data_IF_831459228481
#
_entry.id   IF_831459228481
#
_cell.length_a   1.000
_cell.length_b   1.000
_cell.length_c   1.000
_cell.angle_alpha   90.00
_cell.angle_beta   90.00
_cell.angle_gamma   90.00
#
_symmetry.space_group_name_H-M   'P 1'
#
loop_
_entity.id
_entity.type
_entity.pdbx_description
1 polymer ?
#
# COMPACT_ATOMS: atom_id res chain seq x y z
N UNK A 1 -12.09 11.77 7.57
CA UNK A 1 -12.25 12.15 6.49
C UNK A 1 -10.94 12.76 6.07
N UNK A 2 -10.82 12.31 5.01
CA UNK A 2 -9.63 12.26 4.17
C UNK A 2 -8.60 13.60 4.46
N UNK A 3 -8.20 13.54 5.36
CA UNK A 3 -7.79 14.98 5.63
C UNK A 3 -5.83 15.51 4.91
N UNK A 4 -5.76 14.64 4.41
CA UNK A 4 -4.36 14.50 3.88
C UNK A 4 -4.38 15.15 1.88
N UNK A 5 -6.17 14.96 1.32
CA UNK A 5 -6.48 15.96 0.96
C UNK A 5 -7.00 17.01 0.90
N UNK A 6 -7.39 17.40 2.32
CA UNK A 6 -7.13 18.58 2.65
C UNK A 6 -6.76 19.36 2.84
N UNK A 7 -5.32 19.03 3.15
CA UNK A 7 -4.36 20.02 3.53
C UNK A 7 -3.74 19.92 2.12
N UNK A 8 -3.48 19.12 1.44
CA UNK A 8 -3.00 19.08 -0.02
C UNK A 8 -3.43 20.74 -0.71
N UNK A 9 -5.29 20.72 -0.73
CA UNK A 9 -6.01 21.60 -0.95
C UNK A 9 -5.97 23.19 -0.51
N UNK A 10 -5.87 23.05 0.86
CA UNK A 10 -5.45 24.08 2.06
C UNK A 10 -4.24 24.70 1.52
N UNK A 11 -3.13 23.99 1.39
CA UNK A 11 -1.78 24.87 1.20
C UNK A 11 -1.41 25.43 -0.07
N UNK A 12 -2.35 25.44 -1.39
CA UNK A 12 -2.36 26.60 -2.27
C UNK A 12 -2.85 28.16 -1.66
N UNK A 13 -3.51 27.91 -0.37
CA UNK A 13 -4.43 29.08 -0.01
C UNK A 13 -3.13 30.46 1.09
N UNK A 14 -2.27 29.28 1.02
CA UNK A 14 -1.10 30.20 1.82
C UNK A 14 -0.80 31.33 1.00
N UNK A 15 -0.41 31.34 -0.45
CA UNK A 15 -0.14 32.64 -1.52
C UNK A 15 -1.40 33.76 -0.78
N UNK A 16 -2.53 33.20 -0.84
CA UNK A 16 -3.45 33.98 -0.60
C UNK A 16 -3.78 34.81 0.90
N UNK A 17 -2.97 34.72 1.45
CA UNK A 17 -2.87 34.75 3.25
C UNK A 17 -4.62 34.21 3.79
N UNK A 18 -4.83 33.48 3.01
CA UNK A 18 -6.19 32.70 3.69
C UNK A 18 -6.18 31.80 4.56
N UNK A 19 -4.69 31.15 4.68
CA UNK A 19 -4.33 30.13 5.98
C UNK A 19 -3.76 30.86 7.55
N UNK A 20 -4.55 31.02 8.24
CA UNK A 20 -4.26 31.41 9.13
C UNK A 20 -3.15 30.78 10.49
N UNK A 21 -1.91 31.24 10.89
CA UNK A 21 -1.00 29.84 12.06
C UNK A 21 -2.00 29.97 13.40
N UNK A 22 -2.03 29.37 14.01
CA UNK A 22 -2.37 29.45 15.19
C UNK A 22 -4.28 29.23 15.70
N UNK A 23 -4.53 28.75 14.25
CA UNK A 23 -5.82 28.86 13.79
C UNK A 23 -6.56 27.50 13.64
N UNK A 24 -7.86 26.70 13.48
CA UNK A 24 -8.09 25.60 13.20
C UNK A 24 -7.94 25.84 11.16
N UNK A 25 -7.95 24.47 10.65
CA UNK A 25 -7.45 24.41 9.26
C UNK A 25 -8.96 24.08 9.18
N UNK A 26 -9.40 23.80 7.95
CA UNK A 26 -10.50 23.45 7.14
C UNK A 26 -11.02 22.38 7.28
N UNK A 27 -9.94 21.60 8.12
CA UNK A 27 -10.56 20.02 8.95
C UNK A 27 -10.47 20.76 10.60
N UNK A 28 -11.67 20.67 11.10
CA UNK A 28 -11.45 21.64 12.37
C UNK A 28 -11.17 20.59 13.75
N UNK A 29 -10.49 19.24 13.25
CA UNK A 29 -9.83 18.72 13.86
C UNK A 29 -8.57 19.18 14.09
N UNK A 30 -7.66 19.84 13.34
CA UNK A 30 -6.37 20.23 13.41
C UNK A 30 -6.26 21.96 13.34
N UNK A 31 -5.07 22.11 14.15
CA UNK A 31 -4.62 23.44 13.87
C UNK A 31 -3.70 23.91 12.96
N UNK A 32 -3.34 24.65 12.06
CA UNK A 32 -2.64 25.06 11.99
C UNK A 32 -1.20 25.84 12.67
N UNK A 33 0.03 25.42 12.30
CA UNK A 33 1.20 25.17 12.93
C UNK A 33 2.12 26.21 12.63
N UNK A 34 2.26 26.32 11.50
CA UNK A 34 3.19 27.13 10.13
C UNK A 34 2.59 27.06 9.44
N UNK A 35 3.40 28.10 8.47
CA UNK A 35 3.22 28.40 7.54
C UNK A 35 4.31 29.34 6.48
N UNK A 36 4.79 29.48 5.02
CA UNK A 36 5.89 29.75 4.34
C UNK A 36 5.13 29.95 2.73
N UNK A 37 5.17 31.08 2.84
CA UNK A 37 5.27 31.55 1.13
C UNK A 37 6.65 31.69 0.56
N UNK A 38 7.82 31.43 0.10
CA UNK A 38 8.99 32.01 -0.12
C UNK A 38 9.21 33.14 -1.08
N UNK A 39 7.90 33.36 -1.93
CA UNK A 39 7.74 34.61 -2.55
C UNK A 39 8.29 36.13 -1.33
N UNK A 40 7.26 35.57 -0.43
CA UNK A 40 7.26 36.61 0.66
C UNK A 40 8.33 36.29 1.90
N UNK A 41 8.18 35.38 2.32
CA UNK A 41 8.96 35.03 3.67
C UNK A 41 10.09 33.77 3.39
N UNK A 42 11.26 33.98 3.99
CA UNK A 42 12.87 33.50 4.58
C UNK A 42 12.38 32.33 5.28
N UNK A 43 13.26 31.39 4.73
CA UNK A 43 13.38 30.35 5.82
C UNK A 43 14.30 30.56 6.69
N UNK A 44 14.30 29.71 8.46
CA UNK A 44 15.52 29.90 8.95
C UNK A 44 16.48 31.03 9.25
N UNK A 45 17.18 31.31 8.72
CA UNK A 45 18.17 32.51 8.57
C UNK A 45 19.03 33.29 7.36
N UNK A 46 18.12 32.78 6.59
CA UNK A 46 18.03 33.23 5.20
C UNK A 46 17.43 34.99 5.64
N UNK A 47 18.40 35.84 4.26
CA UNK A 47 18.43 37.25 4.67
C UNK A 47 17.35 37.85 3.34
N UNK A 48 16.84 37.18 2.38
CA UNK A 48 15.38 37.86 1.38
C UNK A 48 15.18 36.24 0.87
N UNK A 49 13.64 36.92 0.96
CA UNK A 49 13.03 35.16 0.32
C UNK A 49 13.78 34.99 -1.30
N UNK A 50 13.17 33.73 -1.32
CA UNK A 50 14.09 32.80 -2.59
C UNK A 50 13.44 33.25 -3.90
N UNK A 51 11.76 33.78 -3.62
CA UNK A 51 11.22 33.59 -4.75
C UNK A 51 10.97 32.94 -5.70
N UNK A 52 10.89 31.62 -4.98
CA UNK A 52 11.55 30.55 -6.01
C UNK A 52 9.32 29.67 -6.18
N UNK A 53 8.55 30.46 -5.38
CA UNK A 53 7.15 29.77 -5.41
C UNK A 53 6.81 28.94 -4.71
N UNK A 54 7.75 28.55 -3.95
CA UNK A 54 7.20 27.11 -2.73
C UNK A 54 6.45 27.65 -1.89
N UNK A 55 5.53 26.48 -1.61
CA UNK A 55 4.55 27.33 -0.73
C UNK A 55 4.31 26.30 -0.09
N UNK A 56 3.87 26.17 1.73
CA UNK A 56 4.10 24.99 2.68
C UNK A 56 2.82 25.24 4.00
N UNK A 57 2.06 24.88 4.41
CA UNK A 57 1.51 24.77 5.52
C UNK A 57 1.84 23.40 6.45
N UNK A 58 2.00 23.84 7.93
CA UNK A 58 2.20 22.42 8.97
C UNK A 58 1.21 22.24 9.99
N UNK A 59 0.59 21.39 10.12
CA UNK A 59 -1.31 21.02 10.42
C UNK A 59 -0.54 20.22 11.48
N UNK A 60 -1.69 19.89 12.90
CA UNK A 60 -1.33 18.80 13.53
C UNK A 60 -2.64 18.66 14.48
N UNK A 61 -3.05 17.19 14.52
CA UNK A 61 -4.47 17.11 14.94
C UNK A 61 -4.81 17.82 16.76
N UNK A 62 -5.74 18.13 16.97
CA UNK A 62 -6.18 18.53 18.40
C UNK A 62 -6.28 17.09 19.03
N UNK A 63 -5.82 16.99 20.35
CA UNK A 63 -5.74 16.05 21.44
C UNK A 63 -7.08 15.76 21.71
N UNK A 64 -7.92 14.85 21.95
CA UNK A 64 -9.11 14.39 22.26
C UNK A 64 -9.95 15.11 23.14
N UNK A 65 -9.44 14.94 24.30
CA UNK A 65 -9.94 15.76 25.51
C UNK A 65 -10.31 17.51 24.89
N UNK A 66 -9.74 17.99 23.65
CA UNK A 66 -9.85 19.30 23.30
C UNK A 66 -10.59 19.27 21.94
N UNK A 67 -11.09 18.61 21.31
CA UNK A 67 -12.11 18.24 20.26
C UNK A 67 -12.91 18.81 20.34
N UNK A 68 -14.19 19.34 21.70
CA UNK A 68 -14.98 20.28 21.38
C UNK A 68 -14.98 21.56 22.11
N UNK A 69 -13.73 22.20 22.49
CA UNK A 69 -13.09 23.60 22.54
C UNK A 69 -13.69 24.53 20.88
N UNK A 70 -13.92 25.88 21.55
CA UNK A 70 -13.81 26.37 20.07
C UNK A 70 -12.22 26.96 19.94
N UNK A 71 -12.03 27.75 19.32
CA UNK A 71 -10.75 27.60 18.76
C UNK A 71 -10.00 29.24 19.92
N UNK A 72 -11.22 29.87 20.41
CA UNK A 72 -10.96 31.25 21.35
C UNK A 72 -10.84 30.91 22.70
N UNK A 73 -11.17 29.52 23.11
CA UNK A 73 -10.99 28.87 24.29
C UNK A 73 -9.65 27.92 24.44
N UNK A 74 -9.19 27.48 22.89
CA UNK A 74 -8.01 26.81 22.62
C UNK A 74 -6.84 27.61 22.90
N UNK A 75 -7.34 28.90 22.84
CA UNK A 75 -5.72 29.99 22.93
C UNK A 75 -5.68 30.29 23.87
N UNK A 76 -6.67 30.16 24.56
CA UNK A 76 -6.65 30.73 26.43
C UNK A 76 -5.60 29.62 27.03
N UNK A 77 -5.93 28.45 26.89
CA UNK A 77 -4.95 27.63 27.39
C UNK A 77 -3.90 27.87 27.53
N UNK A 78 -2.96 27.60 28.31
CA UNK A 78 -1.55 27.82 29.02
C UNK A 78 -0.69 27.23 28.03
N UNK A 79 -0.03 27.41 27.09
CA UNK A 79 1.23 26.84 26.55
C UNK A 79 0.42 26.17 24.64
N UNK A 80 -0.48 26.72 24.29
CA UNK A 80 -1.26 26.81 23.09
C UNK A 80 -0.03 27.50 22.29
N UNK A 81 -0.24 26.81 21.08
CA UNK A 81 -0.96 25.05 20.47
C UNK A 81 -0.49 23.98 21.00
N UNK A 82 1.12 23.91 21.51
CA UNK A 82 1.90 22.76 21.50
C UNK A 82 0.97 22.07 22.72
N UNK A 83 0.49 23.06 23.70
CA UNK A 83 0.03 21.75 24.74
C UNK A 83 -1.15 21.18 24.20
N UNK A 84 -2.09 21.70 23.36
CA UNK A 84 -3.35 20.67 22.78
C UNK A 84 -3.47 20.21 21.75
N UNK A 85 -2.16 19.76 21.02
CA UNK A 85 -1.81 19.09 19.63
C UNK A 85 -1.48 18.01 20.44
N UNK A 86 -1.52 16.68 19.54
CA UNK A 86 -1.11 15.46 18.91
C UNK A 86 0.68 15.62 19.02
N UNK A 87 1.46 14.94 18.86
CA UNK A 87 2.64 14.97 18.43
C UNK A 87 2.86 14.13 16.99
N UNK A 88 2.00 14.08 16.15
CA UNK A 88 1.91 14.02 14.69
C UNK A 88 1.46 15.02 14.20
N UNK A 89 2.45 15.27 13.35
CA UNK A 89 2.62 16.45 12.44
C UNK A 89 2.15 16.29 11.12
N UNK A 90 1.89 17.53 10.17
CA UNK A 90 1.64 17.13 8.61
C UNK A 90 2.36 18.54 8.15
N UNK A 91 3.09 18.15 7.05
CA UNK A 91 3.77 19.25 6.33
C UNK A 91 3.29 19.00 4.54
N UNK A 92 2.39 20.36 4.26
CA UNK A 92 1.49 20.19 2.80
C UNK A 92 2.61 21.17 2.43
N UNK A 93 2.53 21.01 0.92
CA UNK A 93 2.99 21.64 -0.02
C UNK A 93 2.03 22.12 -1.11
N UNK A 94 2.24 23.06 -1.31
CA UNK A 94 1.59 23.26 -2.54
C UNK A 94 1.73 22.93 -4.03
N UNK A 95 1.62 22.91 -5.20
CA UNK A 95 1.44 22.79 -6.30
C UNK A 95 1.40 23.95 -7.41
N UNK A 96 2.12 23.85 -8.26
CA UNK A 96 1.77 25.10 -9.09
C UNK A 96 0.14 24.78 -9.75
N UNK A 97 -0.45 26.55 -9.70
CA UNK A 97 -1.73 26.18 -10.23
C UNK A 97 -2.27 26.41 -11.49
N UNK A 98 -1.35 26.49 -12.35
CA UNK A 98 -1.18 26.75 -14.04
C UNK A 98 -1.15 24.96 -14.82
N UNK A 99 -1.99 24.89 -15.37
CA UNK A 99 -2.49 23.49 -16.27
C UNK A 99 -1.93 23.46 -17.50
N UNK A 100 -1.64 24.97 -18.11
CA UNK A 100 -0.69 24.64 -19.31
C UNK A 100 0.61 24.66 -19.63
N UNK A 101 1.46 25.08 -18.18
CA UNK A 101 2.68 25.45 -17.64
C UNK A 101 3.74 23.94 -17.64
N UNK A 102 2.38 23.29 -16.63
CA UNK A 102 2.25 22.11 -16.23
C UNK A 102 2.77 20.59 -16.97
N UNK A 103 2.76 20.89 -18.49
CA UNK A 103 2.79 19.57 -18.91
C UNK A 103 4.09 19.64 -19.54
N UNK A 104 4.59 20.43 -20.27
CA UNK A 104 5.70 20.31 -21.02
C UNK A 104 6.99 21.12 -19.92
N UNK A 105 6.51 21.59 -18.31
CA UNK A 105 7.57 21.82 -17.65
C UNK A 105 7.92 21.33 -16.84
N UNK A 106 7.26 20.00 -16.38
CA UNK A 106 7.48 19.64 -15.00
C UNK A 106 8.94 19.07 -14.36
N UNK A 107 9.51 18.14 -15.78
CA UNK A 107 10.89 18.01 -15.82
C UNK A 107 11.60 18.44 -16.03
N UNK A 108 11.95 19.74 -16.53
CA UNK A 108 12.68 20.63 -16.88
C UNK A 108 12.45 21.65 -15.14
N UNK A 109 11.74 22.39 -14.97
CA UNK A 109 11.51 22.79 -13.45
C UNK A 109 11.72 22.02 -12.58
N UNK A 110 10.97 20.43 -12.64
CA UNK A 110 11.49 19.89 -11.46
C UNK A 110 13.45 19.57 -11.18
N UNK A 111 14.08 20.01 -12.55
CA UNK A 111 15.35 19.78 -12.86
C UNK A 111 16.15 21.30 -11.66
N UNK A 112 15.13 22.28 -12.33
CA UNK A 112 15.71 23.78 -12.01
C UNK A 112 15.53 23.95 -10.43
N UNK A 113 14.16 23.74 -10.14
CA UNK A 113 14.31 23.53 -8.28
C UNK A 113 15.10 23.17 -7.60
N UNK A 114 15.85 22.03 -8.04
CA UNK A 114 16.88 20.85 -7.75
C UNK A 114 18.15 21.87 -7.17
N UNK A 115 18.06 23.18 -7.80
CA UNK A 115 19.42 24.13 -7.51
C UNK A 115 19.32 24.43 -6.28
N UNK A 116 20.56 25.17 -5.51
CA UNK A 116 20.23 25.57 -4.56
C UNK A 116 19.49 26.37 -3.46
N UNK A 117 18.88 27.33 -5.05
CA UNK A 117 17.75 28.26 -4.45
C UNK A 117 16.41 28.03 -5.29
N UNK A 118 16.09 26.17 -5.22
CA UNK A 118 15.16 26.11 -6.02
C UNK A 118 14.06 25.77 -5.00
N UNK A 119 12.71 25.51 -5.50
CA UNK A 119 11.57 25.00 -4.62
C UNK A 119 11.30 23.84 -4.16
N UNK A 120 12.00 22.93 -4.35
CA UNK A 120 12.54 21.70 -3.72
C UNK A 120 13.56 21.84 -2.21
N UNK A 121 14.63 22.56 -2.71
CA UNK A 121 15.40 22.30 -2.27
C UNK A 121 15.00 23.69 -0.75
N UNK A 122 14.16 24.68 -1.11
CA UNK A 122 13.56 24.99 -0.04
C UNK A 122 12.55 24.41 0.67
N UNK A 123 11.84 23.31 -0.24
CA UNK A 123 11.17 22.31 0.98
C UNK A 123 11.47 21.90 1.82
N UNK A 124 12.75 21.11 1.85
CA UNK A 124 14.04 20.23 2.55
C UNK A 124 14.49 21.37 3.94
N UNK A 125 14.63 22.47 3.12
CA UNK A 125 14.76 23.34 4.34
C UNK A 125 13.73 24.04 5.08
N UNK A 126 12.88 24.16 4.95
CA UNK A 126 11.50 24.49 5.42
C UNK A 126 11.07 23.08 6.04
N UNK A 127 11.75 21.88 6.24
CA UNK A 127 11.34 20.71 6.56
C UNK A 127 11.79 20.25 8.06
N UNK A 128 13.76 21.00 7.77
CA UNK A 128 15.00 20.98 8.35
C UNK A 128 14.13 22.21 9.53
N UNK A 129 13.74 23.56 9.61
CA UNK A 129 13.44 24.26 10.58
C UNK A 129 12.23 23.52 11.06
N UNK A 130 11.09 22.98 10.71
CA UNK A 130 10.15 22.45 11.49
C UNK A 130 10.23 21.45 12.14
N UNK A 131 11.01 20.39 12.08
CA UNK A 131 11.60 19.21 12.73
C UNK A 131 13.03 19.77 13.81
N UNK A 132 13.33 21.30 14.00
CA UNK A 132 13.74 21.73 14.41
C UNK A 132 13.05 22.01 15.91
N UNK A 133 12.34 22.55 15.45
CA UNK A 133 10.79 23.13 16.61
C UNK A 133 9.89 21.77 17.07
N UNK A 134 9.63 20.84 16.14
CA UNK A 134 8.91 19.55 16.03
C UNK A 134 9.67 18.30 16.37
N UNK A 135 10.85 18.36 16.81
CA UNK A 135 12.15 17.16 16.95
C UNK A 135 11.53 16.04 17.20
N UNK A 136 11.99 14.52 16.00
CA UNK A 136 11.81 13.44 16.09
C UNK A 136 12.10 13.01 17.41
N UNK A 137 13.07 13.87 18.25
CA UNK A 137 14.07 13.18 19.41
C UNK A 137 13.12 13.24 20.72
N UNK A 138 11.86 14.42 20.86
CA UNK A 138 11.29 14.89 21.69
C UNK A 138 9.64 14.06 21.16
N UNK A 139 9.49 13.07 20.25
CA UNK A 139 8.56 12.05 20.11
C UNK A 139 7.50 12.48 19.10
N UNK A 140 7.73 13.44 18.09
CA UNK A 140 7.15 14.26 17.23
C UNK A 140 7.11 13.16 16.14
N UNK A 141 6.07 12.73 15.36
CA UNK A 141 6.27 12.39 13.70
C UNK A 141 5.89 13.36 13.17
N UNK A 142 6.69 13.39 11.88
CA UNK A 142 6.10 14.32 10.66
C UNK A 142 6.23 13.56 9.37
N UNK A 143 4.98 13.42 8.89
CA UNK A 143 4.60 13.51 7.53
C UNK A 143 4.23 14.38 6.58
N UNK A 144 4.70 14.17 5.12
CA UNK A 144 4.30 15.30 4.45
C UNK A 144 2.81 14.51 3.26
N UNK A 145 2.56 15.44 2.61
CA UNK A 145 1.52 15.64 1.61
C UNK A 145 1.25 16.73 0.51
N UNK A 146 0.41 16.49 -0.33
CA UNK A 146 0.61 17.80 -1.42
C UNK A 146 0.14 16.87 -2.84
N UNK A 147 0.07 17.72 -3.47
CA UNK A 147 -0.89 17.62 -4.78
C UNK A 147 -0.02 17.81 -5.72
N UNK A 148 -0.26 17.54 -6.98
CA UNK A 148 0.95 17.98 -8.32
C UNK A 148 2.42 17.87 -7.96
N UNK A 149 3.32 19.09 -8.25
CA UNK A 149 4.67 19.42 -7.49
C UNK A 149 4.48 19.49 -6.31
N UNK A 150 3.77 20.31 -5.61
CA UNK A 150 3.76 19.87 -3.97
C UNK A 150 3.54 18.71 -3.32
N UNK A 151 3.07 17.72 -4.27
CA UNK A 151 3.03 16.11 -4.21
C UNK A 151 4.66 16.08 -4.32
N UNK A 152 4.92 16.06 -5.52
CA UNK A 152 6.55 15.89 -5.78
C UNK A 152 7.70 16.34 -4.39
N UNK A 153 7.15 17.39 -4.21
CA UNK A 153 8.47 18.00 -3.23
C UNK A 153 7.90 17.22 -1.97
N UNK A 154 6.64 16.85 -1.39
CA UNK A 154 6.33 15.95 -0.04
C UNK A 154 7.16 14.86 -0.31
N UNK A 155 7.36 14.24 -1.28
CA UNK A 155 7.54 13.17 -1.79
C UNK A 155 9.00 13.30 -1.39
N UNK A 156 9.87 14.15 -1.86
CA UNK A 156 11.67 14.08 -2.18
C UNK A 156 11.95 14.77 -0.58
N UNK A 157 11.31 15.66 0.08
CA UNK A 157 11.68 15.57 1.38
C UNK A 157 11.26 14.34 2.32
N UNK A 158 9.99 13.56 1.93
CA UNK A 158 10.11 12.07 2.98
C UNK A 158 11.06 11.11 2.57
N UNK A 159 11.61 11.07 1.57
CA UNK A 159 12.84 10.32 0.89
C UNK A 159 14.21 10.78 1.89
N UNK A 160 14.29 11.66 1.64
CA UNK A 160 15.59 12.48 2.36
C UNK A 160 15.80 12.68 3.89
N UNK A 161 14.69 12.75 4.42
CA UNK A 161 14.38 12.92 5.78
C UNK A 161 13.95 11.31 6.53
N UNK A 162 13.63 10.63 5.74
CA UNK A 162 12.55 9.45 6.27
C UNK A 162 11.17 9.27 6.61
N UNK A 163 10.76 10.91 6.06
CA UNK A 163 9.12 10.87 6.79
C UNK A 163 8.08 10.19 5.67
N UNK A 164 6.93 9.83 6.54
CA UNK A 164 6.04 9.02 5.28
C UNK A 164 5.24 10.12 4.64
N UNK A 165 4.58 10.11 3.15
CA UNK A 165 3.92 10.28 2.44
C UNK A 165 2.58 10.10 2.26
N UNK A 166 1.63 10.79 1.87
CA UNK A 166 0.77 10.37 1.01
C UNK A 166 0.53 12.28 -0.06
N UNK A 167 0.27 11.53 -1.08
CA UNK A 167 0.34 12.66 -2.08
C UNK A 167 -0.65 11.92 -3.38
N UNK A 168 -1.43 13.18 -4.09
CA UNK A 168 -2.44 13.09 -4.69
C UNK A 168 -1.92 13.79 -6.19
N UNK A 169 -1.66 13.09 -6.98
CA UNK A 169 -1.10 12.87 -8.95
C UNK A 169 -0.06 13.54 -8.89
N UNK A 170 1.39 13.06 -7.60
CA UNK A 170 1.86 13.58 -7.56
C UNK A 170 3.69 13.83 -8.87
N UNK A 171 3.65 15.02 -9.20
CA UNK A 171 4.53 14.85 -10.01
C UNK A 171 6.22 13.88 -9.97
N UNK A 172 6.63 14.27 -10.89
CA UNK A 172 8.06 13.40 -10.69
C UNK A 172 9.28 14.12 -9.58
N UNK A 173 9.43 13.60 -8.46
CA UNK A 173 10.44 14.32 -7.58
C UNK A 173 11.40 14.43 -7.97
N UNK A 174 12.00 13.35 -8.96
CA UNK A 174 13.67 13.20 -9.57
C UNK A 174 14.69 12.50 -8.87
N UNK A 175 13.92 12.35 -7.64
CA UNK A 175 15.31 11.30 -6.92
C UNK A 175 16.16 10.58 -7.56
N UNK A 176 17.13 10.19 -7.06
CA UNK A 176 17.68 8.59 -7.55
C UNK A 176 17.54 7.19 -7.54
N UNK A 177 17.98 6.60 -7.69
CA UNK A 177 17.29 5.39 -7.45
C UNK A 177 18.11 4.80 -6.07
N UNK A 178 19.28 5.31 -5.93
CA UNK A 178 20.12 5.00 -4.77
C UNK A 178 19.33 5.98 -3.48
N UNK A 179 18.98 6.81 -3.40
CA UNK A 179 17.95 7.80 -2.49
C UNK A 179 17.19 6.77 -2.26
N UNK A 180 16.01 6.25 -3.35
CA UNK A 180 15.24 5.46 -3.11
C UNK A 180 15.17 4.30 -2.37
N UNK A 181 16.42 3.53 -2.66
CA UNK A 181 16.88 2.38 -1.80
C UNK A 181 17.20 2.41 -0.32
N UNK A 182 17.65 3.43 -0.31
CA UNK A 182 17.92 3.94 1.55
C UNK A 182 16.73 4.18 1.78
N UNK A 183 15.34 4.46 1.14
CA UNK A 183 13.99 5.14 2.09
C UNK A 183 13.76 4.25 2.76
N UNK A 184 13.00 4.41 3.59
CA UNK A 184 12.77 3.22 5.24
C UNK A 184 11.21 3.59 5.37
N UNK A 185 10.66 4.91 4.66
CA UNK A 185 9.49 5.14 5.69
C UNK A 185 8.36 4.82 4.27
N UNK A 186 7.33 4.85 4.16
CA UNK A 186 6.50 4.54 2.87
C UNK A 186 5.67 5.72 2.62
N UNK A 187 5.99 6.03 1.53
CA UNK A 187 5.23 7.05 0.27
C UNK A 187 4.02 6.08 -0.29
N UNK A 188 2.37 6.64 -0.13
CA UNK A 188 1.69 6.83 -1.55
C UNK A 188 1.05 7.69 -1.77
N UNK A 189 1.08 7.33 -3.05
CA UNK A 189 0.65 8.14 -4.17
C UNK A 189 -0.44 7.79 -4.98
N UNK A 190 -1.84 8.67 -4.53
CA UNK A 190 -3.12 8.24 -5.59
C UNK A 190 -3.35 9.43 -6.46
N UNK A 191 -3.68 8.74 -7.84
CA UNK A 191 -3.44 9.25 -9.15
C UNK A 191 -4.73 8.72 -9.76
N UNK A 192 -5.27 9.73 -10.61
CA UNK A 192 -6.57 8.98 -11.20
C UNK A 192 -5.83 8.45 -12.99
N UNK A 193 -6.17 7.31 -13.41
CA UNK A 193 -5.51 6.78 -14.35
C UNK A 193 -5.21 7.40 -15.86
N UNK A 194 -6.53 8.31 -15.67
CA UNK A 194 -5.93 9.07 -17.23
C UNK A 194 -5.15 10.22 -16.90
N UNK A 195 -4.60 10.33 -15.99
CA UNK A 195 -3.63 11.61 -14.90
C UNK A 195 -2.32 11.32 -16.08
N UNK A 196 -2.14 12.23 -16.93
CA UNK A 196 -0.74 12.36 -17.93
C UNK A 196 -0.01 13.18 -17.07
N UNK A 197 0.24 13.56 -16.07
CA UNK A 197 1.63 14.09 -14.98
C UNK A 197 2.22 12.77 -13.97
N UNK A 198 1.29 12.07 -13.90
CA UNK A 198 2.37 10.63 -13.23
C UNK A 198 2.40 9.68 -14.02
N UNK A 199 1.81 9.54 -15.19
CA UNK A 199 1.63 8.71 -16.37
C UNK A 199 3.33 8.09 -16.73
N UNK A 200 4.59 8.99 -15.60
CA UNK A 200 5.92 8.34 -16.51
C UNK A 200 6.49 7.75 -15.28
N UNK A 201 7.31 6.87 -15.69
CA UNK A 201 8.77 6.18 -15.14
C UNK A 201 8.80 6.31 -13.85
N UNK A 202 8.77 7.69 -13.50
CA UNK A 202 9.30 8.46 -12.32
C UNK A 202 8.29 8.34 -11.07
N UNK A 203 6.68 8.40 -11.16
CA UNK A 203 5.69 8.30 -10.33
C UNK A 203 4.64 7.42 -10.76
N UNK A 204 4.39 6.47 -11.66
CA UNK A 204 3.64 5.32 -11.41
C UNK A 204 4.58 4.13 -11.10
N UNK A 205 5.04 4.34 -9.53
CA UNK A 205 5.64 3.66 -9.04
C UNK A 205 5.58 2.18 -8.95
N UNK A 206 6.27 1.78 -8.68
CA UNK A 206 6.58 -0.02 -8.68
C UNK A 206 5.16 -1.12 -7.85
N UNK A 207 4.44 -0.59 -8.01
CA UNK A 207 3.14 -1.38 -6.83
C UNK A 207 3.90 -1.91 -5.69
N UNK A 208 4.48 -1.14 -5.01
CA UNK A 208 5.04 -1.73 -3.64
C UNK A 208 5.31 -1.26 -3.00
N UNK A 209 5.38 -1.24 -1.60
CA UNK A 209 6.36 -0.63 -0.30
C UNK A 209 7.51 -1.20 -0.75
N UNK A 210 8.49 0.79 -0.24
CA UNK A 210 8.04 1.70 0.34
C UNK A 210 7.83 2.74 -0.44
N UNK A 211 7.28 2.78 -1.76
CA UNK A 211 6.77 2.91 -3.13
C UNK A 211 5.36 2.96 -3.54
N UNK A 212 3.78 2.80 -3.17
CA UNK A 212 2.65 2.40 -3.34
C UNK A 212 2.08 3.39 -4.40
N UNK A 213 2.33 3.39 -5.47
CA UNK A 213 1.39 4.65 -6.21
C UNK A 213 0.25 3.70 -6.95
N UNK A 214 -1.04 4.35 -6.98
CA UNK A 214 -2.28 3.49 -6.86
C UNK A 214 -3.00 4.80 -8.04
N UNK A 215 -3.47 3.99 -8.70
CA UNK A 215 -4.38 4.56 -9.85
C UNK A 215 -5.83 4.58 -9.89
N UNK A 216 -6.52 4.93 -9.33
CA UNK A 216 -8.12 5.32 -9.42
C UNK A 216 -8.72 5.07 -10.73
N UNK A 217 -9.26 4.45 -11.33
CA UNK A 217 -10.48 5.03 -12.80
C UNK A 217 -11.39 5.34 -12.35
N UNK A 218 -11.50 6.67 -12.27
CA UNK A 218 -12.55 7.57 -11.93
C UNK A 218 -13.97 8.11 -13.31
N UNK A 219 -15.24 8.18 -12.96
CA UNK A 219 -15.90 8.98 -13.48
C UNK A 219 -15.50 10.31 -14.08
N UNK A 220 -15.86 10.50 -15.12
CA UNK A 220 -15.99 12.21 -15.44
C UNK A 220 -14.59 12.67 -14.87
N UNK A 221 -14.01 12.84 -16.33
CA UNK A 221 -12.38 13.77 -16.32
C UNK A 221 -12.64 15.03 -15.88
N UNK A 222 -11.91 15.42 -14.60
CA UNK A 222 -11.63 17.32 -14.88
C UNK A 222 -10.29 17.38 -15.25
N UNK A 223 -9.67 18.59 -15.74
CA UNK A 223 -8.38 18.41 -15.83
C UNK A 223 -7.34 17.71 -16.45
N UNK A 224 -8.06 17.11 -17.68
CA UNK A 224 -7.60 15.47 -17.80
C UNK A 224 -7.00 14.44 -16.76
N UNK A 225 -7.46 14.48 -16.01
CA UNK A 225 -7.02 13.27 -14.77
C UNK A 225 -6.41 13.54 -13.79
N UNK A 226 -6.00 14.77 -13.47
CA UNK A 226 -5.14 15.67 -12.56
C UNK A 226 -5.45 16.69 -11.77
N UNK A 227 -7.31 16.72 -11.23
CA UNK A 227 -7.67 16.85 -10.14
C UNK A 227 -7.72 16.23 -9.02
N UNK A 228 -7.42 16.45 -8.22
CA UNK A 228 -7.50 16.17 -6.57
C UNK A 228 -9.25 15.70 -6.38
N UNK A 229 -10.03 16.69 -6.89
CA UNK A 229 -11.99 16.65 -6.54
C UNK A 229 -11.95 15.73 -7.30
N UNK A 230 -11.56 14.64 -8.42
CA UNK A 230 -11.90 13.38 -8.71
C UNK A 230 -12.26 12.13 -8.08
N UNK A 231 -11.33 12.42 -7.04
CA UNK A 231 -11.54 10.94 -6.03
C UNK A 231 -13.31 11.36 -5.77
N UNK A 232 -13.73 9.76 -5.63
CA UNK A 232 -15.09 9.71 -5.17
C UNK A 232 -14.33 8.86 -4.08
N UNK A 233 -15.13 9.22 -2.63
CA UNK A 233 -15.38 8.66 -1.47
C UNK A 233 -16.59 7.59 -1.10
N UNK A 234 -16.07 6.58 -0.42
CA UNK A 234 -17.87 5.76 0.13
C UNK A 234 -17.83 6.91 1.24
N UNK A 235 -18.77 5.97 2.32
CA UNK A 235 -19.34 6.47 3.65
C UNK A 235 -18.12 6.22 4.45
N UNK A 236 -17.07 5.83 4.92
CA UNK A 236 -16.07 5.40 5.16
C UNK A 236 -14.97 5.96 4.92
N UNK A 237 -14.91 6.62 4.26
CA UNK A 237 -13.69 7.15 3.80
C UNK A 237 -12.95 6.67 2.63
N UNK A 238 -13.43 5.67 2.05
CA UNK A 238 -12.49 4.69 1.49
C UNK A 238 -12.81 5.32 0.06
N UNK A 239 -11.96 5.12 -1.01
CA UNK A 239 -11.54 5.75 -2.17
C UNK A 239 -11.95 4.74 -3.03
N UNK A 240 -13.32 5.07 -4.04
CA UNK A 240 -13.65 4.09 -5.13
C UNK A 240 -13.48 4.49 -6.50
N UNK A 241 -12.95 3.38 -7.16
CA UNK A 241 -13.20 3.93 -8.99
C UNK A 241 -14.88 3.81 -9.43
N UNK A 242 -15.06 3.88 -10.50
CA UNK A 242 -15.87 4.24 -11.88
C UNK A 242 -16.63 3.24 -11.83
N UNK A 243 -16.38 1.55 -11.23
CA UNK A 243 -17.11 0.49 -10.93
C UNK A 243 -17.63 0.20 -9.38
N UNK A 244 -17.65 1.26 -8.28
CA UNK A 244 -17.96 1.13 -7.31
C UNK A 244 -17.18 0.06 -6.44
N UNK A 245 -15.73 -0.32 -7.38
CA UNK A 245 -15.11 -1.20 -6.57
C UNK A 245 -14.03 0.04 -5.59
N UNK A 246 -13.68 -0.86 -3.95
CA UNK A 246 -12.80 -0.17 -3.28
C UNK A 246 -11.48 0.15 -3.76
N UNK A 247 -10.89 0.96 -4.03
CA UNK A 247 -9.34 1.06 -4.28
C UNK A 247 -7.97 1.61 -3.59
N UNK A 248 -9.01 2.29 -2.53
CA UNK A 248 -7.70 2.48 -1.50
C UNK A 248 -8.78 2.77 -0.03
N UNK A 249 -8.46 1.87 0.70
CA UNK A 249 -9.18 1.74 1.97
C UNK A 249 -8.28 2.50 2.79
N UNK A 250 -9.43 3.28 3.86
CA UNK A 250 -9.18 4.30 5.07
C UNK A 250 -9.02 3.17 6.24
N UNK A 251 -8.40 3.66 6.97
CA UNK A 251 -7.65 3.17 8.19
C UNK A 251 -8.75 3.94 9.35
N UNK A 252 -9.52 4.18 9.01
CA UNK A 252 -11.00 4.88 9.54
C UNK A 252 -10.55 5.83 10.60
N UNK A 253 -9.03 6.27 10.64
CA UNK A 253 -8.52 7.35 11.26
C UNK A 253 -7.81 8.42 10.43
N UNK A 254 -8.23 8.46 9.28
CA UNK A 254 -8.14 9.56 8.39
C UNK A 254 -6.47 9.08 7.52
N UNK A 255 -5.77 8.20 7.63
CA UNK A 255 -4.65 7.33 6.68
C UNK A 255 -5.44 6.35 5.83
N UNK A 256 -4.48 5.70 5.62
CA UNK A 256 -4.70 4.72 4.46
C UNK A 256 -4.33 3.09 5.20
N UNK A 257 -5.01 2.20 5.27
CA UNK A 257 -4.89 1.03 5.42
C UNK A 257 -4.18 0.07 4.51
N UNK A 258 -2.86 0.16 4.35
CA UNK A 258 -2.20 -0.29 3.56
C UNK A 258 -2.23 -1.52 3.20
N UNK A 259 -2.39 -2.75 4.12
CA UNK A 259 -2.78 -3.96 3.85
C UNK A 259 -3.77 -4.03 2.64
N UNK A 260 -4.56 -3.78 3.20
CA UNK A 260 -6.44 -3.56 3.10
C UNK A 260 -6.38 -3.09 1.42
N UNK A 261 -5.64 -2.28 1.39
CA UNK A 261 -5.16 -1.64 -0.18
C UNK A 261 -4.53 -2.18 -1.03
N UNK A 262 -3.42 -2.83 -0.87
CA UNK A 262 -2.96 -4.10 -1.44
C UNK A 262 -3.93 -5.04 -2.10
N UNK A 263 -4.36 -5.55 -0.63
CA UNK A 263 -5.83 -6.65 -1.23
C UNK A 263 -6.35 -6.37 -2.03
N UNK A 264 -6.98 -4.63 -2.09
CA UNK A 264 -8.35 -4.48 -3.05
C UNK A 264 -6.85 -4.04 -4.67
N UNK A 265 -6.21 -3.80 -4.71
CA UNK A 265 -5.58 -3.71 -6.24
C UNK A 265 -5.55 -5.21 -6.76
N UNK A 266 -5.76 -6.17 -6.27
CA UNK A 266 -5.44 -7.46 -6.58
C UNK A 266 -7.00 -7.78 -7.24
N UNK A 267 -7.71 -7.24 -6.34
CA UNK A 267 -9.47 -7.79 -6.51
C UNK A 267 -9.76 -6.76 -7.52
N UNK A 268 -9.50 -5.43 -7.78
CA UNK A 268 -9.29 -4.79 -8.76
C UNK A 268 -9.05 -5.34 -10.43
N UNK A 269 -7.70 -5.95 -10.12
CA UNK A 269 -6.68 -6.38 -11.12
C UNK A 269 -7.71 -8.05 -11.72
N UNK A 270 -8.43 -8.66 -10.72
CA UNK A 270 -8.55 -9.89 -11.46
C UNK A 270 -10.00 -9.82 -11.70
N UNK A 271 -10.62 -8.64 -11.26
CA UNK A 271 -12.23 -8.01 -11.65
C UNK A 271 -11.88 -7.76 -13.23
N UNK A 272 -10.92 -6.83 -13.30
CA UNK A 272 -10.96 -6.39 -14.84
C UNK A 272 -10.35 -7.23 -15.83
N UNK A 273 -9.90 -8.29 -15.60
CA UNK A 273 -9.70 -10.00 -16.15
C UNK A 273 -10.76 -10.49 -16.60
N UNK A 274 -11.62 -10.60 -15.12
CA UNK A 274 -13.43 -11.48 -15.63
C UNK A 274 -13.93 -10.64 -16.53
N UNK A 275 -13.58 -8.95 -16.57
CA UNK A 275 -14.78 -8.59 -17.25
C UNK A 275 -14.26 -8.85 -18.99
N UNK A 276 -13.00 -8.86 -18.51
CA UNK A 276 -12.32 -9.20 -20.19
C UNK A 276 -12.70 -10.34 -21.03
N UNK A 277 -12.68 -11.23 -19.96
CA UNK A 277 -13.29 -12.83 -20.10
C UNK A 277 -15.05 -12.55 -20.80
N UNK A 278 -15.71 -11.91 -20.28
CA UNK A 278 -17.13 -11.70 -20.26
C UNK A 278 -17.55 -10.99 -21.82
N UNK A 279 -16.28 -10.24 -22.41
CA UNK A 279 -16.88 -9.37 -23.46
C UNK A 279 -16.17 -9.84 -24.31
N UNK A 280 -15.58 -11.55 -24.45
CA UNK A 280 -14.68 -11.67 -25.75
C UNK A 280 -15.74 -12.92 -26.66
N UNK A 281 -16.28 -12.86 -27.29
CA UNK A 281 -17.35 -13.96 -27.80
C UNK A 281 -16.30 -15.31 -28.08
N UNK A 282 -17.35 -16.36 -27.59
CA UNK A 282 -17.08 -18.23 -27.61
C UNK A 282 -16.71 -18.19 -26.19
N UNK A 283 -16.58 -19.16 -25.32
CA UNK A 283 -16.23 -19.79 -24.33
C UNK A 283 -15.68 -21.14 -24.35
N UNK A 284 -14.56 -21.16 -24.18
CA UNK A 284 -13.30 -21.83 -24.06
C UNK A 284 -13.37 -22.26 -22.72
N UNK A 285 -13.26 -23.93 -22.33
CA UNK A 285 -13.27 -24.47 -20.57
C UNK A 285 -12.14 -23.72 -20.44
N UNK A 286 -10.50 -23.40 -20.77
CA UNK A 286 -9.92 -22.56 -19.83
C UNK A 286 -10.43 -20.99 -19.25
N UNK A 287 -11.13 -20.71 -20.15
CA UNK A 287 -11.55 -18.72 -19.77
C UNK A 287 -12.45 -19.24 -18.80
N UNK A 288 -13.10 -20.57 -18.63
CA UNK A 288 -14.16 -20.44 -17.37
C UNK A 288 -13.72 -20.55 -16.44
N UNK A 289 -12.38 -21.98 -16.79
CA UNK A 289 -11.56 -21.91 -15.58
C UNK A 289 -10.72 -21.21 -14.49
N UNK A 290 -10.18 -19.94 -15.85
CA UNK A 290 -9.58 -18.68 -14.72
C UNK A 290 -10.66 -18.35 -14.52
N UNK A 291 -11.85 -17.91 -14.79
CA UNK A 291 -12.83 -17.27 -14.48
C UNK A 291 -13.10 -17.35 -13.08
N UNK A 292 -13.85 -18.79 -12.89
CA UNK A 292 -13.80 -19.68 -11.51
C UNK A 292 -12.54 -19.53 -10.59
N UNK A 293 -11.40 -19.23 -11.03
CA UNK A 293 -10.13 -19.28 -10.38
C UNK A 293 -10.25 -18.02 -9.66
N UNK A 294 -10.24 -16.37 -10.22
CA UNK A 294 -10.41 -15.46 -9.91
C UNK A 294 -11.65 -15.19 -9.09
N UNK A 295 -12.56 -15.57 -9.48
CA UNK A 295 -13.65 -15.72 -8.45
C UNK A 295 -13.01 -16.17 -7.08
N UNK A 296 -12.57 -17.60 -7.29
CA UNK A 296 -12.29 -18.36 -5.80
C UNK A 296 -11.38 -16.90 -4.88
N UNK A 297 -10.57 -16.47 -5.24
CA UNK A 297 -9.28 -15.80 -5.40
C UNK A 297 -9.77 -14.29 -4.78
N UNK A 298 -10.81 -13.76 -5.46
CA UNK A 298 -11.77 -12.94 -4.78
C UNK A 298 -12.33 -12.57 -3.41
N UNK A 299 -12.92 -13.84 -3.36
CA UNK A 299 -13.62 -14.42 -1.96
C UNK A 299 -12.37 -14.09 -1.01
N UNK A 300 -11.30 -14.53 -1.15
CA UNK A 300 -10.23 -15.12 -0.07
C UNK A 300 -10.06 -13.84 0.12
N UNK A 301 -9.33 -12.78 -0.70
CA UNK A 301 -9.01 -11.61 -0.58
C UNK A 301 -10.19 -10.81 0.35
N UNK A 302 -10.99 -10.77 -0.33
CA UNK A 302 -11.96 -10.15 -0.18
C UNK A 302 -12.54 -10.61 1.91
N UNK A 303 -12.51 -11.71 2.66
CA UNK A 303 -11.97 -11.98 3.72
C UNK A 303 -11.32 -11.85 4.76
N UNK A 304 -9.94 -11.46 3.78
CA UNK A 304 -8.96 -11.38 4.70
C UNK A 304 -9.09 -9.36 4.85
N UNK A 305 -9.49 -8.85 3.74
CA UNK A 305 -9.82 -7.46 3.87
C UNK A 305 -10.99 -7.04 5.22
N UNK A 306 -11.65 -8.33 4.69
CA UNK A 306 -13.23 -7.73 6.14
C UNK A 306 -12.06 -8.19 8.07
N UNK A 307 -11.05 -8.66 7.81
CA UNK A 307 -10.20 -9.29 8.46
C UNK A 307 -9.48 -7.49 9.69
N UNK A 308 -8.92 -7.46 8.63
CA UNK A 308 -8.34 -6.02 9.03
C UNK A 308 -9.33 -4.59 8.74
N UNK A 309 -10.48 -5.04 8.62
CA UNK A 309 -11.24 -4.12 8.86
C UNK A 309 -11.90 -4.04 10.33
N UNK A 310 -11.72 -5.15 10.88
CA UNK A 310 -12.40 -5.21 12.11
C UNK A 310 -11.42 -4.78 13.14
N UNK A 311 -10.07 -5.37 12.94
CA UNK A 311 -8.65 -4.23 13.28
C UNK A 311 -8.73 -3.47 13.64
N UNK A 312 -8.82 -2.23 12.58
CA UNK A 312 -9.19 -0.93 12.31
C UNK A 312 -10.22 -0.28 13.12
N UNK A 313 -11.25 -1.11 13.33
CA UNK A 313 -12.59 -0.93 14.07
C UNK A 313 -12.24 -0.96 15.35
N UNK A 314 -11.50 -2.23 15.81
CA UNK A 314 -11.39 -1.99 17.40
C UNK A 314 -10.33 -1.13 17.33
N UNK A 315 -8.94 -0.97 16.82
CA UNK A 315 -8.22 0.41 16.93
C UNK A 315 -8.48 1.21 17.08
N UNK A 316 -9.91 2.28 16.55
CA UNK A 316 -10.91 3.12 16.93
C UNK A 316 -11.09 3.11 18.08
N UNK A 317 -12.09 1.60 18.26
CA UNK A 317 -12.28 1.66 19.79
C UNK A 317 -11.42 1.78 20.55
N UNK A 318 -10.49 1.04 20.74
CA UNK A 318 -9.61 1.62 21.87
C UNK A 318 -8.95 3.11 22.21
N UNK A 319 -9.05 3.51 20.80
CA UNK A 319 -8.16 5.16 20.59
C UNK A 319 -9.56 6.22 21.86
N UNK A 320 -11.16 5.54 21.43
CA UNK A 320 -12.03 6.58 21.89
C UNK A 320 -13.00 5.85 23.16
N UNK A 321 -12.11 4.95 23.92
CA UNK A 321 -12.10 4.04 24.75
C UNK A 321 -11.80 4.89 25.97
N UNK A 322 -10.00 4.94 26.17
CA UNK A 322 -8.91 5.28 26.87
C UNK A 322 -7.85 6.72 26.81
N UNK A 323 -8.45 7.16 25.28
CA UNK A 323 -7.93 7.97 24.53
C UNK A 323 -6.61 8.16 23.93
N UNK A 324 -5.72 7.30 24.18
CA UNK A 324 -4.81 6.62 23.71
C UNK A 324 -4.78 5.25 23.79
N UNK A 325 -4.17 4.64 22.88
CA UNK A 325 -3.96 3.35 22.75
C UNK A 325 -2.51 3.05 23.98
N UNK A 326 -3.36 1.73 25.20
CA UNK A 326 -1.88 1.49 25.54
C UNK A 326 -1.28 0.37 25.23
N UNK A 327 -0.01 0.37 26.07
CA UNK A 327 1.51 -0.48 25.02
C UNK A 327 0.49 -1.96 24.98
N UNK A 328 -0.05 -2.53 25.64
CA UNK A 328 -0.89 -3.98 25.53
C UNK A 328 -1.83 -3.97 24.73
N UNK A 329 -2.41 -3.05 24.13
CA UNK A 329 -3.87 -2.71 23.20
C UNK A 329 -2.88 -2.71 21.80
N UNK A 330 -1.59 -1.99 21.69
CA UNK A 330 -0.74 -1.99 20.50
C UNK A 330 -0.47 -3.33 20.55
N UNK A 331 0.68 -3.68 21.03
CA UNK A 331 1.00 -5.02 21.26
C UNK A 331 -0.44 -6.08 20.38
N UNK A 332 -1.16 -6.27 20.96
CA UNK A 332 -2.84 -6.80 20.92
C UNK A 332 -2.93 -6.87 19.41
N UNK A 333 -2.81 -5.27 18.87
CA UNK A 333 -3.22 -4.89 17.27
C UNK A 333 -2.28 -4.97 16.82
N UNK A 334 -0.89 -5.15 16.86
CA UNK A 334 0.18 -5.31 16.21
C UNK A 334 0.09 -7.31 15.84
N UNK A 335 -0.46 -8.09 17.17
CA UNK A 335 -0.01 -9.28 16.73
C UNK A 335 -1.01 -9.88 15.57
N UNK A 336 -2.67 -8.83 15.86
CA UNK A 336 -3.56 -9.50 15.18
C UNK A 336 -3.66 -9.39 13.54
N UNK A 337 -3.09 -8.25 13.46
CA UNK A 337 -2.10 -7.84 12.13
C UNK A 337 -1.48 -8.86 11.47
N UNK A 338 -0.42 -8.89 12.00
CA UNK A 338 0.60 -10.11 11.70
C UNK A 338 0.37 -11.53 11.61
N UNK A 339 -0.91 -12.02 12.83
CA UNK A 339 -1.71 -13.14 12.30
C UNK A 339 -2.79 -13.08 10.73
N UNK A 340 -3.30 -11.42 10.83
CA UNK A 340 -3.97 -11.75 9.68
C UNK A 340 -3.22 -11.75 8.46
N UNK A 341 -1.76 -11.30 8.43
CA UNK A 341 -0.87 -11.45 7.26
C UNK A 341 -0.65 -12.58 7.20
N UNK A 342 0.07 -13.65 8.36
CA UNK A 342 0.51 -15.29 8.00
C UNK A 342 -0.88 -15.55 7.38
N UNK A 343 -1.96 -15.57 7.99
CA UNK A 343 -3.18 -16.25 7.14
C UNK A 343 -3.45 -16.16 6.40
N UNK A 344 -3.58 -14.84 5.48
CA UNK A 344 -3.00 -14.81 4.32
C UNK A 344 -1.95 -15.69 3.39
N UNK A 345 -0.53 -15.33 3.73
CA UNK A 345 -0.21 -16.05 3.15
C UNK A 345 -0.02 -17.84 2.89
N UNK A 346 -0.60 -18.06 4.03
CA UNK A 346 -0.63 -19.44 4.17
C UNK A 346 -2.55 -19.57 3.48
N UNK A 347 -2.94 -19.13 3.23
CA UNK A 347 -3.93 -19.26 2.29
C UNK A 347 -3.74 -19.34 0.45
N UNK A 348 -3.12 -18.22 0.38
CA UNK A 348 -2.62 -17.99 -0.64
C UNK A 348 -1.41 -19.31 -1.15
N UNK A 349 -0.66 -19.76 -0.27
CA UNK A 349 0.31 -20.66 -0.31
C UNK A 349 -0.14 -21.80 -0.33
N UNK A 350 -1.42 -22.30 0.20
CA UNK A 350 -1.94 -23.53 0.03
C UNK A 350 -2.78 -23.37 -1.20
N UNK A 351 -2.96 -22.82 -1.95
CA UNK A 351 -4.08 -22.62 -3.36
C UNK A 351 -2.98 -22.89 -4.22
N UNK A 352 -1.57 -22.03 -3.95
CA UNK A 352 -0.79 -22.14 -4.87
C UNK A 352 -0.37 -23.74 -5.05
N UNK A 353 0.21 -24.29 -3.56
CA UNK A 353 0.46 -25.62 -3.54
C UNK A 353 -0.07 -26.42 -3.94
N UNK A 354 -1.82 -26.58 -3.61
CA UNK A 354 -2.92 -27.28 -4.51
C UNK A 354 -2.65 -27.57 -5.80
N UNK A 355 -2.42 -27.11 -6.59
CA UNK A 355 -2.38 -26.66 -7.76
C UNK A 355 -1.63 -26.94 -8.49
N UNK A 356 -0.12 -26.78 -8.12
CA UNK A 356 1.40 -27.36 -8.01
C UNK A 356 1.17 -28.82 -8.17
N UNK A 357 0.78 -29.12 -7.06
CA UNK A 357 0.57 -30.78 -6.66
C UNK A 357 -0.39 -31.31 -7.30
N UNK A 358 -1.20 -30.62 -8.31
CA UNK A 358 -1.68 -31.21 -9.24
C UNK A 358 -1.35 -31.58 -10.27
N UNK A 359 -0.92 -30.76 -10.78
CA UNK A 359 0.36 -30.64 -12.28
C UNK A 359 1.07 -31.92 -11.85
N UNK A 360 1.89 -32.31 -10.55
CA UNK A 360 2.80 -33.00 -10.56
C UNK A 360 2.53 -34.79 -10.36
N UNK A 361 1.17 -34.66 -9.78
CA UNK A 361 -0.08 -35.92 -9.81
C UNK A 361 0.04 -36.32 -11.10
N UNK A 362 -0.76 -35.41 -12.05
CA UNK A 362 -1.45 -35.22 -13.68
C UNK A 362 0.33 -35.75 -14.21
N UNK A 363 1.19 -35.20 -13.76
CA UNK A 363 2.48 -35.73 -15.06
C UNK A 363 2.77 -36.94 -14.59
N UNK A 364 2.49 -37.58 -13.55
CA UNK A 364 3.19 -38.72 -13.02
C UNK A 364 2.29 -39.95 -13.43
N UNK A 365 0.74 -39.65 -13.54
CA UNK A 365 -0.20 -40.01 -14.43
C UNK A 365 -0.02 -40.34 -15.84
N UNK A 366 0.41 -39.26 -16.68
CA UNK A 366 0.90 -39.04 -17.98
C UNK A 366 1.97 -39.95 -18.32
N UNK A 367 3.05 -40.30 -17.29
CA UNK A 367 4.45 -40.78 -17.64
C UNK A 367 3.63 -42.30 -17.13
N UNK A 368 2.97 -42.79 -16.63
CA UNK A 368 2.57 -43.93 -16.32
C UNK A 368 1.29 -44.33 -18.27
N UNK A 369 0.57 -43.80 -17.83
CA UNK A 369 0.46 -43.57 -19.63
C UNK A 369 0.77 -43.79 -20.90
N UNK A 370 1.89 -42.71 -21.16
CA UNK A 370 2.79 -42.73 -21.74
C UNK A 370 3.69 -44.84 -22.12
N UNK A 371 3.91 -45.05 -21.22
CA UNK A 371 4.60 -46.08 -20.71
C UNK A 371 3.62 -47.32 -21.23
N UNK A 372 2.68 -47.38 -20.84
CA UNK A 372 1.66 -48.43 -21.24
C UNK A 372 0.94 -48.43 -22.93
N UNK A 373 1.26 -47.18 -23.04
CA UNK A 373 1.14 -47.03 -24.70
C UNK A 373 2.23 -47.25 -25.15
N UNK A 374 3.67 -47.05 -24.66
CA UNK A 374 4.72 -47.61 -25.41
C UNK A 374 4.77 -49.40 -25.33
N UNK A 375 4.73 -49.83 -24.57
CA UNK A 375 4.28 -51.60 -24.30
C UNK A 375 3.58 -51.94 -25.32
N UNK A 376 2.28 -51.37 -25.08
CA UNK A 376 1.14 -51.81 -26.40
C UNK A 376 1.71 -51.69 -28.03
N UNK A 377 2.49 -50.69 -28.18
CA UNK A 377 2.39 -50.43 -29.52
C UNK A 377 3.76 -51.37 -30.05
N UNK A 378 4.26 -51.44 -28.99
CA UNK A 378 5.75 -52.73 -29.12
C UNK A 378 5.15 -53.93 -28.94
N UNK A 379 4.01 -54.21 -28.55
CA UNK A 379 3.30 -55.38 -28.59
C UNK A 379 2.76 -55.67 -29.80
N UNK A 380 2.58 -54.70 -30.63
CA UNK A 380 1.64 -55.00 -31.61
C UNK A 380 2.48 -55.24 -32.85
N UNK A 381 3.73 -54.06 -32.64
CA UNK A 381 4.79 -54.24 -33.46
C UNK A 381 5.62 -55.70 -33.59
N UNK A 382 5.83 -56.20 -33.07
CA UNK A 382 6.56 -57.63 -32.35
C UNK A 382 5.60 -58.52 -32.00
N UNK A 383 4.59 -59.42 -33.28
CA UNK A 383 3.62 -60.52 -32.23
C UNK A 383 4.08 -61.59 -31.98
N UNK A 384 5.71 -62.16 -32.83
CA UNK A 384 6.24 -63.29 -32.12
C UNK A 384 7.38 -63.56 -31.51
N UNK A 385 7.53 -61.98 -31.02
CA UNK A 385 8.34 -62.13 -29.79
C UNK A 385 7.26 -62.44 -27.75
N UNK A 386 8.05 -62.86 -27.27
CA UNK A 386 8.14 -62.99 -25.65
C UNK A 386 8.16 -61.52 -25.10
N UNK A 387 7.10 -61.61 -24.15
CA UNK A 387 7.17 -60.01 -23.50
C UNK A 387 8.78 -60.05 -23.32
N UNK A 388 9.16 -60.90 -22.84
CA UNK A 388 10.52 -60.70 -22.20
C UNK A 388 11.77 -60.28 -23.27
N UNK A 389 11.64 -60.67 -25.11
CA UNK A 389 12.45 -60.40 -25.80
C UNK A 389 11.75 -58.93 -26.28
N UNK A 390 10.76 -58.87 -26.02
CA UNK A 390 10.00 -57.45 -26.59
C UNK A 390 10.70 -56.54 -25.60
N UNK A 391 10.81 -56.51 -23.94
CA UNK A 391 11.38 -56.03 -22.97
C UNK A 391 12.91 -55.42 -23.24
N UNK A 392 13.87 -56.30 -23.26
CA UNK A 392 15.22 -56.31 -23.74
C UNK A 392 15.32 -55.55 -25.24
N UNK A 393 14.68 -55.89 -26.23
CA UNK A 393 14.52 -54.48 -27.25
C UNK A 393 14.47 -53.51 -27.09
N UNK A 394 13.59 -53.17 -26.48
CA UNK A 394 13.26 -51.42 -25.66
C UNK A 394 14.46 -51.60 -24.87
N UNK A 395 14.59 -51.84 -24.31
CA UNK A 395 16.11 -52.14 -23.46
C UNK A 395 17.27 -51.47 -24.07
N UNK A 396 17.58 -51.86 -25.15
CA UNK A 396 18.51 -51.67 -26.29
C UNK A 396 18.76 -49.98 -26.88
N UNK A 397 17.24 -49.97 -26.91
CA UNK A 397 17.37 -48.06 -27.35
C UNK A 397 16.96 -47.31 -26.20
N UNK A 398 17.10 -47.84 -24.86
CA UNK A 398 17.29 -46.84 -23.91
C UNK A 398 15.61 -46.67 -23.04
N UNK A 399 15.02 -47.59 -23.78
CA UNK A 399 13.24 -47.34 -23.51
C UNK A 399 12.59 -48.24 -22.94
N UNK A 400 12.98 -47.65 -20.94
CA UNK A 400 12.47 -48.53 -20.20
C UNK A 400 11.70 -48.12 -19.34
N UNK A 401 10.67 -48.64 -18.49
CA UNK A 401 9.76 -48.02 -17.42
C UNK A 401 10.89 -46.93 -16.62
N UNK A 402 12.02 -47.41 -16.11
CA UNK A 402 13.21 -46.46 -15.37
C UNK A 402 13.26 -45.22 -15.92
N UNK A 403 13.67 -45.15 -17.09
CA UNK A 403 13.86 -43.82 -17.80
C UNK A 403 12.56 -42.83 -18.62
N UNK A 404 11.63 -43.76 -18.40
CA UNK A 404 10.23 -43.25 -18.87
C UNK A 404 9.21 -42.60 -17.86
N UNK A 405 9.45 -43.58 -16.47
CA UNK A 405 8.42 -43.37 -15.61
C UNK A 405 9.12 -43.05 -14.34
N UNK A 406 10.19 -43.85 -13.98
CA UNK A 406 10.78 -44.06 -12.70
C UNK A 406 11.46 -42.60 -12.06
N UNK A 407 11.79 -42.04 -12.90
CA UNK A 407 13.20 -41.39 -12.62
C UNK A 407 12.06 -40.02 -12.47
N UNK A 408 11.23 -39.64 -13.51
CA UNK A 408 10.88 -38.41 -13.81
C UNK A 408 9.71 -38.56 -11.86
N UNK A 409 9.22 -39.34 -12.44
CA UNK A 409 8.13 -39.83 -11.19
C UNK A 409 8.43 -39.65 -9.89
N UNK A 410 10.05 -39.86 -9.35
CA UNK A 410 10.63 -39.36 -8.06
C UNK A 410 10.98 -38.24 -7.97
N UNK A 411 11.29 -37.31 -9.09
CA UNK A 411 11.85 -35.51 -9.30
C UNK A 411 10.17 -35.40 -8.54
N UNK A 412 9.06 -35.47 -9.16
CA UNK A 412 7.93 -35.13 -9.29
C UNK A 412 7.00 -35.53 -7.78
N UNK A 413 7.48 -36.24 -6.87
CA UNK A 413 7.51 -36.89 -5.60
C UNK A 413 8.32 -35.90 -5.04
N UNK A 414 9.37 -35.63 -5.24
CA UNK A 414 10.01 -34.47 -4.00
C UNK A 414 9.54 -33.29 -4.14
N UNK A 415 9.03 -32.76 -5.44
CA UNK A 415 8.73 -31.15 -5.62
C UNK A 415 7.44 -31.53 -4.67
N UNK A 416 6.45 -32.65 -4.67
CA UNK A 416 4.73 -32.57 -3.51
C UNK A 416 5.55 -32.54 -2.32
N UNK A 417 6.20 -33.34 -2.38
CA UNK A 417 6.71 -33.42 -0.77
C UNK A 417 7.83 -31.58 0.19
N UNK A 418 7.90 -31.21 -0.67
CA UNK A 418 8.74 -29.54 -0.44
C UNK A 418 7.67 -28.91 -0.44
N UNK A 419 6.76 -28.91 -1.27
CA UNK A 419 5.27 -28.25 -1.39
C UNK A 419 4.33 -28.13 0.00
N UNK A 420 4.30 -29.43 0.32
CA UNK A 420 3.76 -30.15 1.68
C UNK A 420 4.56 -29.55 2.90
N UNK A 421 5.17 -29.33 3.36
CA UNK A 421 6.87 -29.16 3.95
C UNK A 421 6.62 -27.45 4.06
N UNK A 422 6.61 -26.27 3.12
CA UNK A 422 6.71 -25.48 3.24
C UNK A 422 5.19 -24.75 3.78
N UNK A 423 3.89 -25.77 3.81
CA UNK A 423 2.85 -25.31 4.25
C UNK A 423 2.77 -25.87 5.62
N UNK A 424 3.29 -26.50 6.28
CA UNK A 424 3.22 -27.06 7.28
C UNK A 424 4.30 -25.93 8.19
N UNK A 425 5.24 -24.95 7.37
CA UNK A 425 5.81 -24.09 8.07
C UNK A 425 5.06 -22.85 8.69
N UNK A 426 4.02 -22.58 7.43
CA UNK A 426 3.36 -21.71 7.76
C UNK A 426 2.16 -21.70 8.59
N UNK A 427 1.23 -22.87 8.76
CA UNK A 427 0.44 -23.67 9.60
C UNK A 427 1.54 -23.43 10.81
N UNK A 428 2.84 -24.21 11.53
CA UNK A 428 3.60 -23.81 12.40
C UNK A 428 2.95 -22.01 13.61
N UNK A 429 3.95 -21.20 12.15
CA UNK A 429 3.71 -19.61 12.19
C UNK A 429 2.31 -19.25 12.87
N UNK A 430 0.91 -19.41 12.30
CA UNK A 430 -0.11 -19.21 12.58
C UNK A 430 -0.45 -19.22 13.90
N UNK A 431 -0.05 -21.14 14.35
CA UNK A 431 -0.08 -21.83 15.75
C UNK A 431 0.67 -20.66 16.69
N UNK A 432 1.59 -20.69 16.53
CA UNK A 432 2.55 -19.94 17.31
C UNK A 432 1.92 -18.20 17.60
N UNK A 433 1.60 -17.82 16.85
CA UNK A 433 0.83 -15.92 16.77
C UNK A 433 -0.38 -16.31 17.44
N UNK A 434 -1.08 -17.41 17.12
CA UNK A 434 -2.18 -17.32 18.10
C UNK A 434 -1.99 -17.60 19.72
N UNK A 435 -1.27 -18.33 19.96
CA UNK A 435 -0.57 -18.69 21.58
C UNK A 435 -0.39 -17.42 22.02
N UNK A 436 0.48 -16.63 21.15
CA UNK A 436 1.20 -15.38 21.54
C UNK A 436 -0.08 -14.54 22.56
N UNK A 437 -0.79 -14.20 21.11
CA UNK A 437 -2.07 -13.62 21.78
C UNK A 437 -3.01 -13.85 22.77
N UNK A 438 -3.25 -15.05 22.80
CA UNK A 438 -3.87 -15.67 23.90
C UNK A 438 -3.59 -15.96 25.15
N UNK A 439 -1.67 -15.67 25.32
CA UNK A 439 -1.55 -15.43 26.46
C UNK A 439 -0.91 -13.73 26.89
N UNK A 440 -1.42 -12.97 26.08
CA UNK A 440 -1.76 -11.41 26.10
C UNK A 440 -3.13 -11.00 26.63
N UNK A 441 -4.37 -11.77 26.14
CA UNK A 441 -5.63 -11.81 26.58
C UNK A 441 -5.80 -12.07 27.95
N UNK A 442 -5.36 -13.21 28.18
CA UNK A 442 -5.01 -14.00 29.35
C UNK A 442 -4.34 -13.39 30.80
N UNK A 443 -3.16 -12.98 30.42
CA UNK A 443 -2.31 -11.74 31.24
C UNK A 443 -3.39 -10.76 31.56
N UNK A 444 -4.01 -10.00 30.52
CA UNK A 444 -4.52 -8.95 30.66
C UNK A 444 -6.05 -8.88 31.42
N UNK A 445 -6.62 -9.99 31.01
CA UNK A 445 -7.82 -10.67 31.86
C UNK A 445 -7.60 -10.94 33.44
N UNK A 446 -6.05 -11.36 33.74
CA UNK A 446 -5.45 -11.60 35.11
C UNK A 446 -5.21 -10.46 36.07
N UNK A 447 -4.38 -9.28 35.19
CA UNK A 447 -4.45 -7.96 36.02
C UNK A 447 -5.58 -7.05 36.24
N UNK A 448 -6.46 -7.38 34.96
CA UNK A 448 -7.87 -6.50 35.24
C UNK A 448 -8.59 -7.19 36.88
N UNK A 449 -8.28 -8.66 37.00
CA UNK A 449 -9.11 -8.89 38.56
C UNK A 449 -8.31 -9.03 39.64
N UNK A 450 -6.99 -8.60 39.60
CA UNK A 450 -5.87 -7.86 40.66
C UNK A 450 -6.02 -6.28 41.42
N UNK A 451 -6.88 -5.45 40.20
CA UNK A 451 -6.85 -3.88 40.33
C UNK A 451 -8.58 -3.90 40.14
N UNK A 452 -9.27 -4.37 40.20
CA UNK A 452 -10.89 -4.63 40.44
C UNK A 452 -11.24 -5.80 41.55
#
# INVERSE_FOLDING_TARGET
MDQNRTFSGEAYEVENGKVTINDLSKDPNYIVLDTVDTNKNTIGNEKNPKQNSMQAMVVAEIKNEFKDYDIDDLKDLKGYPESVIKQDITIAYAGTAGWQDMKTDIREIARNDKHENGAFQSALSYANEIEKRYSVKDGYTISTTGHSLGGAEAIYVSVLKGYNAITYGAAGSGLTEEQLKLYKGTIVNIYDTSDIVTSGLLTGGQGKIPFLSIGIDNEGWKTAGHSRDQFKLDKNGNYVNKYGEIAVYSDLNGGISIEQTILAQQIIANNQTMRGIEERLGNTKDRKLLFDKLMKENKLLQAQINSFTKINQLRLKFKTSGGVISTNEQIYLDDSEALTVVQSASAQFESAMESTIKIYKEGILELEELWQKALSKAKSATPDLSYGEMLDTLNSVECTEQSIVTVSSEEFREKIAKAKQMSEKFTRLVSEIKSKIAELVQRDQELARQLG
#
